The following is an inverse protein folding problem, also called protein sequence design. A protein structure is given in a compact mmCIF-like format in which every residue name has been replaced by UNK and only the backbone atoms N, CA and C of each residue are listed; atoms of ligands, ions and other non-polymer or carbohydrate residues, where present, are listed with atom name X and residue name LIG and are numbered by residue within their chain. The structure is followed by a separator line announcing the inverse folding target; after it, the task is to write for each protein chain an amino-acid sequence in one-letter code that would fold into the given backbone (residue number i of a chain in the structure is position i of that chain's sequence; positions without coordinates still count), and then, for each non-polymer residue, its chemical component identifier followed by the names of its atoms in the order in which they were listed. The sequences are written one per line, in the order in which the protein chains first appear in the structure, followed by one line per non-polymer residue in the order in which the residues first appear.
data_IF_045741712433
#
_entry.id   IF_045741712433
#
_cell.length_a   1.000
_cell.length_b   1.000
_cell.length_c   1.000
_cell.angle_alpha   90.00
_cell.angle_beta   90.00
_cell.angle_gamma   90.00
#
_symmetry.space_group_name_H-M   'P 1'
#
loop_
_entity.id
_entity.type
_entity.pdbx_description
1 polymer ?
#
# COMPACT_ATOMS: atom_id res chain seq x y z
N UNK A 1 6.93 25.28 10.86
CA UNK A 1 5.80 24.77 10.09
C UNK A 1 5.85 23.29 9.95
N UNK A 2 4.46 22.81 10.12
CA UNK A 2 4.61 21.41 9.59
C UNK A 2 3.78 21.19 8.47
N UNK A 3 5.01 20.44 7.77
CA UNK A 3 4.73 19.98 5.95
C UNK A 3 3.59 18.88 6.19
N UNK A 4 3.26 18.88 5.38
CA UNK A 4 2.14 17.87 5.14
C UNK A 4 2.40 16.84 4.50
N UNK A 5 1.88 15.18 5.34
CA UNK A 5 2.39 13.96 4.79
C UNK A 5 2.35 13.87 3.80
N UNK A 6 3.01 12.75 2.76
CA UNK A 6 2.74 12.19 1.44
C UNK A 6 1.83 11.06 1.02
N UNK A 7 1.50 10.55 0.30
CA UNK A 7 1.13 9.49 0.20
C UNK A 7 1.83 8.43 -0.48
N UNK A 8 2.05 7.07 -0.20
CA UNK A 8 3.51 6.24 -0.93
C UNK A 8 1.77 4.76 -1.03
N UNK A 9 1.82 4.30 -2.32
CA UNK A 9 1.09 3.40 -2.47
C UNK A 9 2.59 2.47 -2.46
N UNK A 10 1.90 0.79 -1.87
CA UNK A 10 2.78 0.28 -1.96
C UNK A 10 2.56 -0.91 -2.41
N UNK A 11 2.77 -1.40 -3.81
CA UNK A 11 1.74 -2.86 -4.21
C UNK A 11 3.22 -3.94 -4.83
N UNK A 12 2.74 -5.11 -5.04
CA UNK A 12 3.63 -6.46 -5.33
C UNK A 12 3.09 -7.26 -5.02
N UNK A 13 3.22 -8.40 -6.07
CA UNK A 13 3.18 -10.12 -5.90
C UNK A 13 2.30 -10.54 -5.05
N UNK A 14 1.64 -11.33 -4.87
CA UNK A 14 1.30 -12.22 -3.95
C UNK A 14 2.86 -13.29 -3.17
N UNK A 15 3.07 -13.44 -2.37
CA UNK A 15 4.36 -14.38 -1.89
C UNK A 15 5.75 -13.38 -1.77
N UNK A 16 5.53 -11.90 -2.78
CA UNK A 16 7.09 -11.42 -2.50
C UNK A 16 7.31 -11.30 -1.10
N UNK A 17 6.86 -10.74 0.33
CA UNK A 17 6.88 -10.67 1.35
C UNK A 17 7.11 -8.86 1.74
N UNK A 18 6.06 -8.41 0.80
CA UNK A 18 5.47 -7.24 1.33
C UNK A 18 5.51 -6.86 2.82
N UNK A 19 4.41 -7.95 3.58
CA UNK A 19 4.02 -7.84 5.19
C UNK A 19 5.00 -7.52 5.76
N UNK A 20 5.69 -8.45 5.33
CA UNK A 20 7.35 -8.46 6.59
C UNK A 20 7.92 -7.17 6.43
N UNK A 21 8.19 -6.68 5.18
CA UNK A 21 8.98 -5.26 4.86
C UNK A 21 8.46 -4.18 5.19
N UNK A 22 7.27 -4.32 5.53
CA UNK A 22 6.30 -2.73 5.64
C UNK A 22 6.12 -3.30 7.46
N UNK A 23 5.74 -4.31 7.90
CA UNK A 23 6.07 -4.38 9.19
C UNK A 23 7.21 -3.53 9.67
N UNK A 24 8.34 -4.22 9.53
CA UNK A 24 9.65 -3.64 9.72
C UNK A 24 10.11 -2.31 9.24
N UNK A 25 9.53 -1.27 7.95
CA UNK A 25 9.52 -0.35 8.15
C UNK A 25 8.96 0.34 9.37
N UNK A 26 7.60 0.05 9.69
CA UNK A 26 6.98 1.09 10.44
C UNK A 26 7.60 0.37 12.12
N UNK A 27 8.55 -0.11 12.48
CA UNK A 27 9.24 -0.40 14.04
C UNK A 27 9.25 0.42 14.49
N UNK A 28 8.76 0.92 15.11
CA UNK A 28 9.62 2.40 16.18
C UNK A 28 9.31 3.77 15.10
N UNK A 29 8.43 3.86 14.34
CA UNK A 29 8.04 5.08 13.72
C UNK A 29 6.92 5.76 13.63
N UNK A 30 6.83 6.77 14.30
CA UNK A 30 5.67 7.65 14.47
C UNK A 30 5.03 8.57 13.91
N UNK A 31 6.22 8.97 12.63
CA UNK A 31 5.81 9.87 11.49
C UNK A 31 5.23 8.87 10.58
N UNK A 32 4.93 8.00 10.54
CA UNK A 32 4.10 6.82 9.49
C UNK A 32 3.00 6.47 10.00
N UNK A 33 2.03 6.46 8.77
CA UNK A 33 0.60 5.78 9.04
C UNK A 33 0.22 4.58 8.19
N UNK A 34 -0.01 3.60 8.60
CA UNK A 34 -0.92 2.46 7.72
C UNK A 34 -1.97 2.37 7.59
N UNK A 35 -2.45 3.10 6.25
CA UNK A 35 -3.78 3.48 6.36
C UNK A 35 -4.68 1.52 6.26
N UNK A 36 -5.67 1.67 7.19
CA UNK A 36 -6.35 0.69 7.57
C UNK A 36 -7.53 0.73 6.30
N UNK A 37 -7.93 -0.79 5.87
CA UNK A 37 -8.82 -0.38 4.84
C UNK A 37 -10.09 -0.75 5.51
N UNK A 38 -11.68 -0.35 4.93
CA UNK A 38 -12.66 -0.47 5.61
C UNK A 38 -13.07 -1.56 4.69
N UNK A 39 -14.24 -2.90 5.35
CA UNK A 39 -14.34 -4.40 4.99
C UNK A 39 -15.57 -4.20 5.16
N UNK A 40 -16.72 -4.96 4.27
CA UNK A 40 -17.99 -6.08 4.57
C UNK A 40 -18.19 -7.04 5.25
N UNK A 41 -16.30 -7.88 4.92
CA UNK A 41 -16.41 -9.27 5.50
C UNK A 41 -16.17 -9.19 6.60
N UNK A 42 -16.93 -9.89 7.47
CA UNK A 42 -17.22 -10.28 9.22
C UNK A 42 -15.11 -10.48 8.98
N UNK A 43 -15.12 -10.59 10.93
CA UNK A 43 -13.93 -10.20 11.67
C UNK A 43 -13.63 -11.84 11.34
N UNK A 44 -12.39 -12.06 11.44
CA UNK A 44 -11.87 -13.37 11.89
C UNK A 44 -10.93 -13.69 13.10
N UNK A 45 -11.58 -14.79 13.51
CA UNK A 45 -10.74 -15.39 14.93
C UNK A 45 -9.37 -14.08 14.99
N UNK A 46 -9.24 -13.39 16.40
CA UNK A 46 -8.04 -12.63 16.20
C UNK A 46 -7.90 -11.61 15.61
N UNK A 47 -8.93 -10.91 14.64
CA UNK A 47 -8.60 -9.72 14.02
C UNK A 47 -9.77 -8.76 14.74
N UNK A 48 -9.19 -7.54 14.96
CA UNK A 48 -9.46 -6.39 15.68
C UNK A 48 -9.95 -5.20 14.81
N UNK A 49 -10.89 -4.39 15.28
CA UNK A 49 -11.77 -3.32 14.34
C UNK A 49 -10.92 -2.46 14.47
N UNK A 50 -10.67 -1.60 13.59
CA UNK A 50 -9.61 -0.17 13.81
C UNK A 50 -8.34 -0.63 13.44
N UNK A 51 -7.55 -1.75 13.34
CA UNK A 51 -6.31 -2.21 13.50
C UNK A 51 -6.44 -3.37 12.09
N UNK A 52 -6.81 -4.37 12.13
CA UNK A 52 -6.64 -5.34 10.92
C UNK A 52 -7.52 -4.35 9.77
N UNK A 53 -8.82 -4.72 10.27
CA UNK A 53 -9.49 -3.73 9.16
C UNK A 53 -10.88 -2.68 10.01
N UNK A 54 -11.56 -1.78 9.38
CA UNK A 54 -12.31 -0.91 9.82
C UNK A 54 -13.88 -1.65 9.57
N UNK A 55 -14.29 -2.65 10.14
CA UNK A 55 -15.12 -3.85 9.80
C UNK A 55 -16.21 -2.98 9.85
N UNK A 56 -17.17 -2.61 8.78
CA UNK A 56 -18.42 -2.07 8.49
C UNK A 56 -19.50 -2.60 8.04
N UNK A 57 -20.89 -2.95 8.05
CA UNK A 57 -21.81 -3.28 6.96
C UNK A 57 -21.99 -2.90 5.82
N UNK A 58 -22.62 -3.41 4.95
CA UNK A 58 -22.66 -3.58 3.56
C UNK A 58 -23.24 -2.05 3.04
N UNK A 59 -24.22 -2.21 3.67
CA UNK A 59 -25.18 -0.59 3.26
C UNK A 59 -24.43 0.65 3.96
N UNK A 60 -23.60 1.09 5.25
CA UNK A 60 -22.34 1.78 5.26
C UNK A 60 -21.46 1.70 4.09
N UNK A 61 -21.26 0.75 3.69
CA UNK A 61 -20.06 0.98 2.52
C UNK A 61 -20.47 1.75 1.40
N UNK A 62 -21.54 1.13 0.93
CA UNK A 62 -22.78 1.31 -0.19
C UNK A 62 -22.60 3.22 -0.44
N UNK A 63 -22.96 3.74 0.78
CA UNK A 63 -23.24 4.81 1.08
C UNK A 63 -22.19 5.78 1.05
N UNK A 64 -21.19 4.90 1.53
CA UNK A 64 -19.42 5.73 1.39
C UNK A 64 -19.23 5.59 -0.23
N UNK A 65 -19.70 4.85 -0.58
CA UNK A 65 -18.89 4.68 -2.34
C UNK A 65 -20.11 5.68 -3.08
N UNK A 66 -21.39 6.16 -2.26
CA UNK A 66 -22.12 7.22 -3.21
C UNK A 66 -21.74 8.41 -2.56
N UNK A 67 -21.08 8.83 -1.49
CA UNK A 67 -20.43 9.91 -0.81
C UNK A 67 -18.82 10.11 -2.14
N UNK A 68 -18.62 9.06 -2.21
CA UNK A 68 -17.62 9.69 -2.84
C UNK A 68 -16.54 9.34 -1.89
N UNK A 69 -15.95 8.63 -0.65
CA UNK A 69 -15.94 8.68 0.59
C UNK A 69 -14.71 7.68 0.53
N UNK A 70 -14.69 7.05 -0.27
CA UNK A 70 -12.94 6.01 -0.77
C UNK A 70 -11.94 6.35 -1.45
N UNK A 71 -10.80 6.69 -1.15
CA UNK A 71 -9.65 6.52 -2.32
C UNK A 71 -9.57 5.61 -3.51
N UNK A 72 -9.92 4.41 -3.36
CA UNK A 72 -10.18 3.43 -3.63
C UNK A 72 -11.24 2.21 -3.17
N UNK A 73 -11.90 1.31 -4.04
CA UNK A 73 -12.45 -0.10 -3.79
C UNK A 73 -12.42 -1.14 -4.78
N UNK A 74 -12.76 -1.70 -4.08
CA UNK A 74 -13.09 -3.16 -5.20
C UNK A 74 -13.98 -3.96 -4.41
N UNK A 75 -14.39 -5.11 -4.97
CA UNK A 75 -15.31 -6.36 -4.34
C UNK A 75 -14.45 -7.54 -4.49
N UNK A 76 -14.36 -8.60 -3.61
CA UNK A 76 -13.47 -9.56 -3.90
C UNK A 76 -14.11 -10.44 -3.21
N UNK A 77 -14.42 -11.75 -3.62
CA UNK A 77 -15.34 -12.81 -3.18
C UNK A 77 -16.71 -12.26 -2.37
N UNK A 78 -17.48 -11.46 -3.04
CA UNK A 78 -18.71 -11.44 -2.19
C UNK A 78 -18.23 -10.40 -0.89
N UNK A 79 -17.48 -9.44 -1.03
CA UNK A 79 -17.13 -8.58 0.38
C UNK A 79 -16.35 -7.32 -0.44
N UNK A 80 -16.60 -6.07 -0.25
CA UNK A 80 -16.15 -4.62 -0.48
C UNK A 80 -14.72 -4.75 0.46
N UNK A 81 -14.28 -4.26 0.14
CA UNK A 81 -12.73 -3.36 0.43
C UNK A 81 -12.72 -1.75 0.08
N UNK A 82 -12.03 -1.10 0.95
CA UNK A 82 -11.65 0.31 0.40
C UNK A 82 -10.34 1.05 1.09
N UNK A 83 -10.22 1.93 0.96
CA UNK A 83 -9.26 3.12 1.72
C UNK A 83 -10.22 4.69 1.94
N UNK A 84 -10.52 4.34 3.23
CA UNK A 84 -11.18 5.54 3.92
C UNK A 84 -10.70 7.03 3.17
N UNK A 85 -10.81 7.39 2.71
CA UNK A 85 -10.61 8.83 2.15
C UNK A 85 -10.01 9.87 3.55
N UNK A 86 -11.04 9.88 4.25
CA UNK A 86 -10.70 10.76 5.56
C UNK A 86 -9.91 10.97 6.28
N UNK A 87 -9.58 8.99 6.32
CA UNK A 87 -8.47 8.87 7.27
C UNK A 87 -6.96 9.15 7.00
N UNK A 88 -6.93 9.22 5.79
CA UNK A 88 -5.81 9.10 5.00
C UNK A 88 -5.33 10.80 4.93
N UNK A 89 -6.27 11.53 5.17
CA UNK A 89 -6.35 12.80 5.02
C UNK A 89 -6.01 13.43 6.33
N UNK A 90 -6.52 12.84 7.06
CA UNK A 90 -6.26 13.27 8.41
C UNK A 90 -4.54 12.82 9.00
N UNK A 91 -3.95 11.96 8.84
CA UNK A 91 -3.15 11.37 9.00
C UNK A 91 -1.97 12.64 8.36
N UNK A 92 -2.04 12.91 7.06
CA UNK A 92 -1.59 13.43 6.05
C UNK A 92 -1.57 14.88 6.67
N UNK A 93 -2.71 15.72 7.30
CA UNK A 93 -3.01 16.92 8.26
C UNK A 93 -1.88 17.31 9.35
N UNK A 94 -1.83 15.78 9.61
CA UNK A 94 -0.92 15.49 10.83
C UNK A 94 0.55 15.60 10.86
N UNK A 95 0.94 15.60 9.65
CA UNK A 95 2.54 16.06 9.00
C UNK A 95 2.58 13.93 8.99
N UNK A 96 1.83 13.23 9.05
CA UNK A 96 2.61 11.84 8.48
C UNK A 96 2.28 11.22 7.03
N UNK A 97 3.69 10.59 7.21
CA UNK A 97 3.40 9.67 5.11
C UNK A 97 2.21 8.65 5.89
N UNK A 98 1.40 8.55 4.08
CA UNK A 98 0.64 7.72 4.78
C UNK A 98 1.07 6.45 3.58
N UNK A 99 1.10 4.83 4.45
CA UNK A 99 1.38 3.89 3.23
C UNK A 99 0.09 3.31 3.30
N UNK A 100 -0.07 3.36 1.63
CA UNK A 100 -1.12 2.26 1.24
C UNK A 100 -0.47 0.70 0.70
N UNK A 101 -0.97 -0.05 1.61
CA UNK A 101 -1.08 -1.34 0.37
C UNK A 101 -2.38 -2.04 0.13
N UNK A 102 -2.09 -1.77 -1.20
CA UNK A 102 -3.39 -2.15 -2.18
C UNK A 102 -2.28 -2.38 -3.23
N UNK A 103 -3.79 -3.24 -4.35
CA UNK A 103 -3.12 -4.16 -5.33
C UNK A 103 -3.52 -2.96 -6.64
N UNK A 104 -2.38 -3.20 -7.89
CA UNK A 104 -2.52 -2.33 -8.83
C UNK A 104 -3.16 -1.29 -9.26
N UNK A 105 -4.81 -2.26 -9.29
CA UNK A 105 -6.30 -1.71 -9.80
C UNK A 105 -6.78 -0.78 -9.05
N UNK A 106 -6.03 -0.58 -7.61
CA UNK A 106 -6.27 0.59 -6.58
C UNK A 106 -5.77 1.20 -6.58
N UNK A 107 -4.31 1.10 -6.98
CA UNK A 107 -3.68 2.31 -7.26
C UNK A 107 -3.79 3.25 -8.09
N UNK A 108 -4.69 2.69 -9.07
CA UNK A 108 -4.80 2.82 -10.19
C UNK A 108 -6.02 4.13 -10.01
N UNK A 109 -6.96 3.61 -9.34
CA UNK A 109 -8.49 4.47 -8.84
C UNK A 109 -7.42 5.40 -7.70
N UNK A 110 -6.36 5.68 -7.12
CA UNK A 110 -5.87 6.28 -5.93
C UNK A 110 -5.00 7.41 -7.09
N UNK A 111 -4.44 6.85 -7.99
CA UNK A 111 -3.66 8.01 -8.44
C UNK A 111 -4.58 8.57 -9.34
N UNK A 112 -5.71 8.50 -10.10
CA UNK A 112 -6.79 9.28 -10.68
C UNK A 112 -7.36 10.16 -9.68
N UNK A 113 -7.17 10.04 -8.24
CA UNK A 113 -8.23 11.15 -7.54
C UNK A 113 -6.64 11.82 -6.80
N UNK A 114 -5.78 11.39 -6.93
CA UNK A 114 -4.49 12.32 -5.84
C UNK A 114 -3.02 11.87 -6.93
N UNK A 115 -3.02 12.77 -7.89
CA UNK A 115 -1.66 12.38 -9.20
C UNK A 115 -0.62 12.26 -8.81
N UNK A 116 -0.34 13.00 -7.07
CA UNK A 116 0.68 13.29 -6.80
C UNK A 116 1.33 11.89 -5.45
N UNK A 117 0.14 10.78 -5.68
CA UNK A 117 1.38 9.80 -4.88
C UNK A 117 2.13 9.11 -5.54
N UNK A 118 3.05 8.68 -4.80
CA UNK A 118 3.99 7.64 -5.25
C UNK A 118 3.79 6.84 -4.87
N UNK A 119 3.90 5.88 -6.52
CA UNK A 119 4.04 3.86 -6.71
C UNK A 119 5.14 3.31 -6.31
N UNK A 120 5.46 2.76 -5.08
CA UNK A 120 6.24 1.82 -5.12
C UNK A 120 6.27 0.32 -5.21
N UNK A 121 6.48 -0.25 -6.21
CA UNK A 121 6.33 -1.80 -6.55
C UNK A 121 7.81 -2.76 -5.82
N UNK A 122 7.04 -3.59 -5.13
CA UNK A 122 7.67 -4.29 -4.48
C UNK A 122 8.36 -5.45 -5.02
N UNK A 123 9.37 -6.07 -5.50
CA UNK A 123 9.33 -7.24 -6.82
C UNK A 123 10.77 -8.34 -5.46
N UNK A 124 10.37 -10.03 -6.30
CA UNK A 124 10.99 -10.55 -5.84
C UNK A 124 12.59 -10.54 -5.90
N UNK A 125 13.86 -11.18 -5.87
CA UNK A 125 15.26 -10.81 -6.16
C UNK A 125 15.47 -11.99 -7.69
N UNK A 126 14.47 -12.80 -7.73
CA UNK A 126 13.92 -13.22 -9.39
C UNK A 126 12.55 -14.28 -8.92
N UNK A 127 12.46 -14.50 -10.31
CA UNK A 127 11.42 -15.29 -10.57
C UNK A 127 11.39 -16.70 -10.24
N UNK A 128 12.79 -17.64 -10.52
CA UNK A 128 12.61 -18.86 -9.26
C UNK A 128 12.66 -18.59 -7.65
N UNK A 129 13.26 -17.33 -7.09
CA UNK A 129 12.70 -17.05 -5.85
C UNK A 129 11.29 -17.34 -5.62
N UNK A 130 10.07 -16.28 -6.69
CA UNK A 130 8.86 -16.16 -5.96
C UNK A 130 8.41 -17.33 -5.94
N UNK A 131 8.64 -18.34 -7.15
CA UNK A 131 7.98 -19.61 -7.31
C UNK A 131 8.44 -20.26 -6.14
N UNK A 132 9.82 -20.58 -5.33
CA UNK A 132 9.78 -20.93 -4.34
C UNK A 132 9.27 -20.38 -2.89
N UNK A 133 9.43 -19.79 -3.23
CA UNK A 133 8.00 -18.65 -1.59
C UNK A 133 6.67 -19.18 -1.84
N UNK A 134 5.97 -19.08 -2.57
CA UNK A 134 4.80 -19.30 -3.13
C UNK A 134 5.02 -21.02 -2.69
N UNK A 135 5.71 -21.74 -3.34
CA UNK A 135 5.09 -23.21 -3.12
C UNK A 135 5.63 -23.63 -1.60
N UNK A 136 7.12 -22.99 -1.10
CA UNK A 136 7.42 -23.30 0.37
C UNK A 136 6.03 -23.13 1.48
N UNK A 137 4.82 -22.24 0.96
CA UNK A 137 3.86 -22.54 2.28
C UNK A 137 2.82 -23.85 2.15
N UNK A 138 3.38 -24.56 1.37
CA UNK A 138 2.81 -25.63 1.48
C UNK A 138 1.27 -25.71 1.42
N UNK A 139 -0.13 -24.99 1.46
CA UNK A 139 -1.17 -24.93 1.84
C UNK A 139 -2.35 -24.78 0.30
N UNK A 140 -1.06 -24.34 -0.62
CA UNK A 140 -1.47 -24.18 -2.08
C UNK A 140 -1.40 -25.61 -2.82
N UNK A 141 -2.42 -25.93 -3.89
CA UNK A 141 -2.33 -26.89 -4.66
C UNK A 141 -1.32 -26.17 -5.92
N UNK A 142 -0.66 -27.06 -6.53
CA UNK A 142 -0.19 -26.48 -7.90
C UNK A 142 -0.63 -25.85 -9.30
N UNK A 143 -1.80 -26.08 -8.91
CA UNK A 143 -2.90 -24.98 -10.26
C UNK A 143 -3.11 -23.87 -9.39
N UNK A 144 -2.84 -23.84 -8.05
CA UNK A 144 -3.17 -22.38 -6.95
C UNK A 144 -1.55 -21.70 -7.60
N UNK A 145 -0.60 -22.62 -7.25
CA UNK A 145 0.45 -21.64 -7.40
C UNK A 145 0.61 -20.95 -8.70
N UNK A 146 0.34 -22.10 -9.59
CA UNK A 146 0.72 -21.77 -11.06
C UNK A 146 -0.32 -20.30 -11.49
N UNK A 147 -1.76 -20.64 -11.12
CA UNK A 147 -2.59 -18.94 -11.04
C UNK A 147 -1.62 -18.02 -10.39
N UNK A 148 -0.73 -17.92 -9.36
CA UNK A 148 -0.70 -16.94 -9.06
C UNK A 148 0.72 -16.33 -9.73
N UNK A 149 1.62 -17.62 -9.63
CA UNK A 149 3.14 -17.21 -11.01
C UNK A 149 2.11 -16.19 -12.15
N UNK A 150 0.95 -16.59 -12.74
CA UNK A 150 0.82 -15.84 -13.69
C UNK A 150 0.28 -14.61 -13.45
N UNK A 151 -0.22 -14.23 -12.59
CA UNK A 151 -0.56 -13.14 -12.20
C UNK A 151 0.44 -12.58 -11.82
N UNK A 152 1.75 -12.83 -10.76
CA UNK A 152 2.59 -12.05 -10.93
C UNK A 152 3.34 -11.81 -11.86
N UNK A 153 3.27 -12.07 -12.85
CA UNK A 153 4.38 -11.96 -14.29
C UNK A 153 3.02 -10.99 -14.86
N UNK A 154 1.85 -10.63 -15.24
CA UNK A 154 1.35 -9.30 -15.16
C UNK A 154 1.47 -8.28 -14.34
N UNK A 155 1.50 -8.58 -13.03
CA UNK A 155 1.96 -7.38 -11.76
C UNK A 155 2.99 -7.10 -12.22
N UNK A 156 4.00 -8.05 -12.99
CA UNK A 156 5.45 -7.11 -12.77
C UNK A 156 5.56 -6.31 -14.04
N UNK A 157 4.71 -6.73 -15.33
CA UNK A 157 4.62 -5.84 -16.57
C UNK A 157 3.92 -4.88 -16.16
N UNK A 158 2.99 -4.60 -15.42
CA UNK A 158 2.06 -3.27 -14.59
C UNK A 158 2.99 -2.57 -13.93
N UNK A 159 4.14 -2.83 -13.45
CA UNK A 159 5.08 -2.33 -12.68
C UNK A 159 5.61 -1.18 -13.18
N UNK A 160 5.93 -1.45 -14.55
CA UNK A 160 6.70 -0.74 -15.30
C UNK A 160 6.12 0.91 -15.41
N UNK A 161 5.01 0.76 -15.17
CA UNK A 161 4.27 2.81 -14.74
C UNK A 161 4.46 2.72 -13.44
N UNK A 162 5.13 2.34 -12.17
CA UNK A 162 5.16 2.70 -10.85
C UNK A 162 6.45 3.88 -10.91
N UNK A 163 6.63 4.74 -9.54
CA UNK A 163 7.83 5.25 -9.73
C UNK A 163 9.18 5.20 -8.94
N UNK A 164 8.72 3.35 -8.40
CA UNK A 164 9.90 3.06 -7.70
C UNK A 164 10.26 1.71 -7.83
N UNK A 165 10.93 1.11 -7.98
CA UNK A 165 10.99 -0.26 -8.00
C UNK A 165 11.77 -1.17 -7.19
N UNK A 166 11.53 -1.71 -5.96
CA UNK A 166 12.22 -1.83 -5.20
C UNK A 166 12.45 -3.76 -5.19
N UNK A 167 13.44 -4.14 -4.83
CA UNK A 167 13.73 -5.61 -4.96
C UNK A 167 13.80 -6.11 -3.46
N UNK A 168 13.08 -7.05 -2.97
CA UNK A 168 12.98 -7.85 -1.64
C UNK A 168 13.76 -8.51 -1.87
N UNK A 169 15.66 -8.47 -1.76
CA UNK A 169 16.09 -9.67 -1.82
C UNK A 169 16.54 -9.92 0.23
N UNK A 170 16.83 -8.99 0.62
CA UNK A 170 16.87 -9.04 2.27
C UNK A 170 15.16 -8.36 2.91
N UNK A 171 15.37 -8.56 3.79
CA UNK A 171 14.07 -7.60 4.83
C UNK A 171 14.99 -5.84 4.84
N UNK A 172 15.88 -6.14 5.44
CA UNK A 172 16.59 -4.98 5.40
C UNK A 172 17.36 -4.15 4.58
N UNK A 173 17.60 -3.98 3.31
CA UNK A 173 17.89 -3.70 2.02
C UNK A 173 16.52 -2.91 1.81
N UNK A 174 15.33 -3.80 1.24
CA UNK A 174 14.39 -3.43 1.06
C UNK A 174 13.39 -2.38 1.67
N UNK A 175 13.50 -2.38 2.95
CA UNK A 175 13.30 -1.54 4.39
C UNK A 175 14.06 -0.09 4.29
N UNK A 176 15.70 -0.21 3.58
CA UNK A 176 16.80 1.09 3.58
C UNK A 176 16.51 1.44 2.37
N UNK A 177 15.82 0.89 0.88
CA UNK A 177 15.40 1.24 0.17
C UNK A 177 14.22 2.38 -0.20
N UNK A 178 13.18 1.48 0.99
CA UNK A 178 11.95 2.34 1.10
C UNK A 178 12.28 3.43 2.26
N UNK A 179 12.83 3.51 3.13
CA UNK A 179 13.27 4.86 3.51
C UNK A 179 13.93 5.65 2.68
N UNK A 180 14.62 5.02 1.81
CA UNK A 180 15.57 5.96 1.09
C UNK A 180 15.07 6.73 0.07
N UNK A 181 13.91 6.25 -0.36
CA UNK A 181 12.52 7.05 -1.28
C UNK A 181 11.73 7.83 -0.74
N UNK A 182 11.20 7.59 0.36
CA UNK A 182 10.23 8.52 1.07
C UNK A 182 11.19 9.92 1.37
N UNK A 183 12.36 9.66 1.93
CA UNK A 183 13.43 10.38 2.53
C UNK A 183 13.55 11.69 0.85
N UNK A 184 13.95 10.72 -0.36
CA UNK A 184 14.17 11.53 -1.42
C UNK A 184 12.57 12.34 -2.00
N UNK A 185 11.63 12.27 -1.92
CA UNK A 185 10.17 12.42 -2.45
C UNK A 185 10.00 13.64 -1.44
N UNK A 186 10.45 13.62 -0.20
CA UNK A 186 10.48 14.91 0.81
C UNK A 186 11.87 16.35 0.21
N UNK A 187 12.54 15.80 -0.53
CA UNK A 187 13.28 16.70 -1.08
C UNK A 187 13.20 17.02 -1.95
N UNK A 188 12.17 16.86 -3.06
CA UNK A 188 11.51 17.58 -4.02
C UNK A 188 11.81 18.75 -3.74
N UNK A 189 12.42 19.61 -5.08
CA UNK A 189 11.88 21.48 -4.81
C UNK A 189 10.38 21.72 -4.25
N UNK A 190 9.63 21.26 -5.24
CA UNK A 190 8.14 22.03 -5.08
C UNK A 190 7.60 22.41 -3.92
N UNK A 191 8.20 21.41 -2.69
CA UNK A 191 7.80 21.30 -1.14
C UNK A 191 8.46 22.11 -0.88
N UNK A 192 10.28 22.21 -0.74
CA UNK A 192 11.31 22.61 0.32
C UNK A 192 11.38 24.83 -0.36
N UNK A 193 10.84 24.94 -1.89
CA UNK A 193 10.82 26.16 -1.74
C UNK A 193 10.28 27.32 -1.26
N UNK A 194 8.77 26.79 -0.99
CA UNK A 194 7.96 27.35 -0.62
C UNK A 194 8.35 27.44 1.32
N UNK A 195 8.57 26.18 1.83
CA UNK A 195 9.29 26.26 3.33
C UNK A 195 10.19 27.21 3.53
N UNK A 196 10.91 27.77 2.39
CA UNK A 196 11.59 28.56 2.39
C UNK A 196 11.69 29.89 2.58
N UNK A 197 10.54 30.22 1.38
CA UNK A 197 10.03 31.64 1.13
C UNK A 197 9.11 32.18 1.81
N UNK A 198 8.33 31.47 2.76
CA UNK A 198 7.37 31.55 3.61
C UNK A 198 8.00 31.63 4.93
N UNK A 199 9.42 31.24 5.36
CA UNK A 199 9.95 31.59 6.72
C UNK A 199 10.90 32.66 7.06
N UNK A 200 10.14 34.01 6.07
CA UNK A 200 10.53 35.18 6.68
C UNK A 200 9.78 36.06 7.66
#
# INVERSE_FOLDING_TARGET
MHTMGKTFIVSGPSGVGKSTVLHALFEGRDDLYFSVSATTRTPREGERDGVDYHFIHADRFRNMIAEDAFLEYAEYVGNFYGTPMKLVDKAMEQGKDVLLDIEIQGAMQVCAKRPETVRIFIAPPSWKELERRLTARGTDSPEKVQKRLLRAQVELEMARGYDYFVVNDTVENAVNELRAIMCAEHCKPAERIDSVLNSK
#
